data_IF_139339428670
#
_entry.id   IF_139339428670
#
_cell.length_a   1.000
_cell.length_b   1.000
_cell.length_c   1.000
_cell.angle_alpha   90.00
_cell.angle_beta   90.00
_cell.angle_gamma   90.00
#
_symmetry.space_group_name_H-M   'P 1'
#
loop_
_entity.id
_entity.type
_entity.pdbx_description
1 polymer ?
#
# COMPACT_ATOMS: atom_id res chain seq x y z
N UNK A 1 -14.38 -26.46 18.38
CA UNK A 1 -14.16 -25.33 17.42
C UNK A 1 -13.02 -25.59 17.13
N UNK A 2 -13.28 -24.48 15.64
CA UNK A 2 -12.08 -24.10 14.85
C UNK A 2 -11.52 -22.96 15.06
N UNK A 3 -10.37 -22.68 15.39
CA UNK A 3 -9.42 -21.63 15.34
C UNK A 3 -9.25 -20.43 14.37
N UNK A 4 -9.31 -21.58 13.12
CA UNK A 4 -9.28 -20.87 11.98
C UNK A 4 -9.88 -21.61 10.94
N UNK A 5 -10.64 -21.10 9.70
CA UNK A 5 -11.63 -20.98 8.43
C UNK A 5 -10.96 -20.70 7.56
N UNK A 6 -11.27 -21.24 6.35
CA UNK A 6 -10.81 -20.97 5.01
C UNK A 6 -11.62 -19.69 4.09
N UNK A 7 -10.47 -19.01 3.52
CA UNK A 7 -10.76 -17.74 3.24
C UNK A 7 -10.22 -17.46 1.79
N UNK A 8 -11.18 -16.84 0.56
CA UNK A 8 -10.91 -16.40 -0.80
C UNK A 8 -11.02 -14.67 -0.57
N UNK A 9 -9.29 -14.66 0.08
CA UNK A 9 -8.97 -12.97 0.17
C UNK A 9 -8.18 -12.71 -0.84
N UNK A 10 -7.78 -11.40 -1.52
CA UNK A 10 -6.88 -10.98 -2.17
C UNK A 10 -5.90 -10.77 -1.43
N UNK A 11 -4.29 -10.48 -1.90
CA UNK A 11 -2.98 -10.94 -1.19
C UNK A 11 -2.12 -10.09 -1.54
N UNK A 12 -1.32 -9.59 -1.15
CA UNK A 12 0.09 -8.96 -1.72
C UNK A 12 1.23 -9.92 -2.82
N UNK A 13 1.18 -9.79 -3.58
CA UNK A 13 2.46 -10.34 -4.11
C UNK A 13 3.96 -10.03 -3.61
N UNK A 14 4.28 -11.00 -2.96
CA UNK A 14 5.50 -10.30 -1.93
C UNK A 14 6.66 -10.83 -2.68
N UNK A 15 6.68 -10.87 -3.85
CA UNK A 15 8.14 -10.64 -4.86
C UNK A 15 8.21 -9.19 -5.08
N UNK A 16 7.05 -8.38 -5.62
CA UNK A 16 6.82 -7.43 -5.90
C UNK A 16 7.61 -6.10 -5.00
N UNK A 17 7.00 -6.42 -3.45
CA UNK A 17 7.45 -5.81 -2.27
C UNK A 17 8.53 -6.71 -1.18
N UNK A 18 9.35 -5.97 -0.85
CA UNK A 18 10.08 -6.35 0.51
C UNK A 18 10.48 -5.43 1.34
N UNK A 19 11.14 -5.98 2.39
CA UNK A 19 11.83 -5.19 3.59
C UNK A 19 12.54 -4.31 3.56
N UNK A 20 12.76 -2.97 3.83
CA UNK A 20 13.42 -2.09 3.15
C UNK A 20 13.10 -0.88 1.85
N UNK A 21 11.96 -1.91 1.50
CA UNK A 21 11.58 -0.52 0.42
C UNK A 21 10.64 0.48 0.83
N UNK A 22 10.51 1.66 0.11
CA UNK A 22 9.99 2.99 0.55
C UNK A 22 8.52 2.94 0.13
N UNK A 23 7.79 3.43 1.03
CA UNK A 23 6.39 3.28 0.88
C UNK A 23 5.67 4.71 1.44
N UNK A 24 4.91 5.08 0.75
CA UNK A 24 3.67 5.85 1.28
C UNK A 24 2.28 5.54 0.97
N UNK A 25 1.71 5.50 2.39
CA UNK A 25 0.16 5.28 2.28
C UNK A 25 -0.63 6.36 2.61
N UNK A 26 -1.72 6.85 1.81
CA UNK A 26 -2.63 7.13 2.58
C UNK A 26 -4.08 6.38 2.61
N UNK A 27 -4.90 6.40 3.75
CA UNK A 27 -5.87 5.77 4.18
C UNK A 27 -6.94 6.41 4.38
N UNK A 28 -7.99 6.55 3.56
CA UNK A 28 -9.57 7.20 3.25
C UNK A 28 -9.26 8.30 4.72
N UNK A 29 -9.84 8.06 6.03
CA UNK A 29 -9.45 8.46 6.86
C UNK A 29 -8.87 9.91 7.43
N UNK A 30 -7.47 9.18 7.26
CA UNK A 30 -6.40 10.36 7.06
C UNK A 30 -5.99 11.30 6.37
N UNK A 31 -6.09 12.77 7.73
CA UNK A 31 -6.23 13.85 6.71
C UNK A 31 -4.66 13.79 5.63
N UNK A 32 -3.60 13.25 6.44
CA UNK A 32 -2.51 13.28 5.54
C UNK A 32 -1.89 11.87 5.00
N UNK A 33 -0.85 11.80 3.80
CA UNK A 33 -0.69 10.51 3.83
C UNK A 33 0.96 10.29 4.67
N UNK A 34 1.32 9.17 4.79
CA UNK A 34 2.89 8.35 5.45
C UNK A 34 3.45 7.97 4.54
N UNK A 35 4.95 8.97 4.72
CA UNK A 35 5.78 7.79 4.10
C UNK A 35 6.86 7.30 4.92
N UNK A 36 7.52 6.02 4.74
CA UNK A 36 7.90 5.65 5.81
C UNK A 36 8.71 4.49 5.27
N UNK A 37 9.11 3.09 5.18
CA UNK A 37 10.13 2.01 4.89
C UNK A 37 9.48 0.80 5.29
N UNK A 38 9.30 -0.63 4.47
CA UNK A 38 8.60 -1.57 5.06
C UNK A 38 9.42 -2.31 5.57
N UNK A 39 9.20 -3.00 6.93
CA UNK A 39 9.32 -3.53 8.00
C UNK A 39 9.28 -4.92 7.87
N UNK A 40 7.64 -5.50 7.82
CA UNK A 40 7.83 -6.67 7.40
C UNK A 40 6.59 -6.88 6.09
N UNK A 41 6.41 -7.71 5.86
CA UNK A 41 5.66 -8.29 4.60
C UNK A 41 4.87 -9.79 4.35
N UNK A 42 3.87 -9.58 4.65
CA UNK A 42 3.17 -10.92 4.37
C UNK A 42 1.96 -10.77 3.14
N UNK A 43 1.35 -12.12 2.98
CA UNK A 43 0.68 -12.24 1.86
C UNK A 43 -0.58 -11.01 2.39
N UNK A 44 -1.15 -11.21 3.53
CA UNK A 44 -2.37 -10.23 3.94
C UNK A 44 -1.93 -9.02 4.35
N UNK A 45 -0.55 -8.68 4.70
CA UNK A 45 -0.27 -7.62 5.70
C UNK A 45 0.91 -6.45 5.31
N UNK A 46 1.35 -5.73 4.79
CA UNK A 46 2.25 -4.94 5.02
C UNK A 46 2.30 -3.97 6.14
N UNK A 47 3.44 -3.56 6.90
CA UNK A 47 3.59 -2.72 8.05
C UNK A 47 4.76 -2.19 7.58
N UNK A 48 4.21 -0.85 7.39
CA UNK A 48 5.45 0.05 7.50
C UNK A 48 5.54 0.57 8.71
N UNK A 49 7.16 1.62 9.10
CA UNK A 49 7.78 2.31 9.86
C UNK A 49 7.70 3.49 9.18
N UNK A 50 7.74 4.45 10.52
CA UNK A 50 7.21 6.12 9.40
C UNK A 50 7.28 6.82 10.79
N UNK A 51 8.06 7.77 10.51
CA UNK A 51 8.13 8.73 11.71
C UNK A 51 6.91 10.22 11.82
N UNK A 52 6.21 10.08 13.34
CA UNK A 52 4.98 10.37 13.36
C UNK A 52 5.32 12.02 13.29
N UNK A 53 6.83 12.77 12.88
CA UNK A 53 6.67 13.98 13.90
C UNK A 53 6.78 14.81 15.30
N UNK A 54 6.71 13.73 15.88
CA UNK A 54 6.65 13.93 17.57
C UNK A 54 7.72 13.52 18.11
N UNK A 55 8.50 14.36 18.87
CA UNK A 55 9.68 13.50 19.53
C UNK A 55 10.69 12.91 18.70
N UNK A 56 11.57 12.03 19.13
CA UNK A 56 12.39 11.17 18.45
C UNK A 56 11.65 9.78 18.48
N UNK A 57 10.39 9.15 18.21
CA UNK A 57 9.95 8.40 18.14
C UNK A 57 9.50 7.83 16.78
N UNK A 58 9.89 6.35 16.53
CA UNK A 58 9.06 5.65 15.21
C UNK A 58 8.02 4.99 15.40
N UNK A 59 6.99 5.28 14.64
CA UNK A 59 5.55 4.36 14.87
C UNK A 59 5.44 3.63 13.72
N UNK A 60 4.22 2.27 13.60
CA UNK A 60 3.60 1.68 12.38
C UNK A 60 2.77 1.94 12.26
N UNK A 61 2.38 1.90 10.67
CA UNK A 61 0.97 1.67 10.38
C UNK A 61 1.09 0.24 9.66
N UNK A 62 -0.33 -0.31 9.38
CA UNK A 62 -0.42 -1.96 9.01
C UNK A 62 -1.28 -0.94 7.71
N UNK A 63 -0.69 -2.09 6.59
CA UNK A 63 -1.72 -2.00 5.30
C UNK A 63 -2.93 -3.49 5.25
N UNK A 64 -3.57 -3.95 4.97
CA UNK A 64 -4.52 -5.09 5.39
C UNK A 64 -4.59 -5.52 3.60
N UNK A 65 -4.23 -6.45 2.76
CA UNK A 65 -4.44 -6.58 1.84
C UNK A 65 -5.97 -6.71 0.93
N UNK A 66 -6.86 -6.68 1.93
CA UNK A 66 -8.40 -6.59 1.79
C UNK A 66 -8.69 -5.58 1.78
N UNK A 67 -8.40 -4.37 2.58
CA UNK A 67 -8.41 -2.60 2.13
C UNK A 67 -7.96 -2.21 1.17
N UNK A 68 -6.27 -2.65 1.52
CA UNK A 68 -6.17 -1.96 -0.02
C UNK A 68 -6.74 -2.32 -1.07
N UNK A 69 -7.15 -3.17 -1.68
CA UNK A 69 -8.00 -3.91 -2.43
C UNK A 69 -9.19 -3.20 -2.99
N UNK A 70 -9.97 -3.05 -1.35
CA UNK A 70 -10.98 -2.37 -1.94
C UNK A 70 -11.13 -1.08 -1.94
N UNK A 71 -9.57 -0.61 -1.85
CA UNK A 71 -9.57 1.24 -2.02
C UNK A 71 -9.62 2.07 -1.22
N UNK A 72 -9.86 1.50 0.35
CA UNK A 72 -9.00 2.31 1.30
C UNK A 72 -7.96 3.18 1.35
N UNK A 73 -6.62 2.61 0.76
CA UNK A 73 -5.51 3.38 0.29
C UNK A 73 -4.74 3.66 -0.84
N UNK A 74 -5.10 4.82 -0.56
CA UNK A 74 -3.73 5.39 -1.98
C UNK A 74 -2.66 4.76 -1.51
N UNK A 75 -1.75 3.98 -2.46
CA UNK A 75 -0.58 3.21 -2.21
C UNK A 75 0.76 3.51 -3.41
N UNK A 76 1.79 4.09 -2.62
CA UNK A 76 2.99 3.99 -4.02
C UNK A 76 4.32 3.39 -2.78
N UNK A 77 4.80 2.35 -3.59
CA UNK A 77 6.10 1.59 -3.23
C UNK A 77 7.56 1.99 -4.30
N UNK A 78 8.57 2.07 -3.78
CA UNK A 78 9.46 2.02 -4.97
C UNK A 78 11.15 1.31 -4.11
N UNK A 79 11.50 0.69 -4.47
CA UNK A 79 13.07 0.13 -4.36
C UNK A 79 13.84 1.06 -3.14
N UNK A 80 14.27 2.09 -4.01
CA UNK A 80 15.15 3.14 -4.52
C UNK A 80 14.90 4.47 -4.89
N UNK A 81 14.01 4.97 -5.00
CA UNK A 81 13.45 5.81 -5.88
C UNK A 81 13.45 6.29 -6.86
N UNK A 82 14.03 5.57 -7.37
CA UNK A 82 14.54 5.65 -9.06
C UNK A 82 13.09 5.13 -9.77
N UNK A 83 12.25 4.44 -9.67
CA UNK A 83 10.91 4.36 -9.96
C UNK A 83 10.21 4.01 -9.09
N UNK A 84 8.97 4.67 -9.07
CA UNK A 84 8.23 4.55 -7.72
C UNK A 84 6.56 4.09 -8.99
N UNK A 85 6.03 2.83 -8.20
CA UNK A 85 4.78 1.91 -8.52
C UNK A 85 3.66 2.80 -7.65
N UNK A 86 2.76 2.74 -8.42
CA UNK A 86 1.17 3.27 -7.52
C UNK A 86 0.23 2.23 -7.60
N UNK A 87 -0.45 1.84 -6.68
CA UNK A 87 -1.81 0.78 -6.80
C UNK A 87 -2.59 1.34 -7.23
N UNK A 88 -3.40 1.35 -7.89
CA UNK A 88 -5.01 1.97 -7.94
C UNK A 88 -6.22 0.63 -8.26
N UNK A 89 -6.72 0.80 -6.89
CA UNK A 89 -8.25 -0.14 -7.11
C UNK A 89 -8.78 0.12 -7.77
N UNK A 90 -9.30 -0.62 -8.96
CA UNK A 90 -10.23 -1.04 -10.19
C UNK A 90 -11.59 -0.54 -9.64
N UNK A 91 -12.12 0.48 -10.15
CA UNK A 91 -13.92 0.89 -9.71
C UNK A 91 -13.93 2.03 -10.56
N UNK A 92 -14.15 2.09 -11.72
CA UNK A 92 -14.61 2.51 -13.29
C UNK A 92 -14.68 4.39 -13.16
N UNK A 93 -14.30 5.13 -14.39
CA UNK A 93 -14.51 4.65 -15.83
C UNK A 93 -13.14 5.42 -16.61
N UNK A 94 -12.77 4.70 -17.39
CA UNK A 94 -11.68 5.18 -18.58
C UNK A 94 -12.29 6.20 -19.44
N UNK A 95 -11.65 7.04 -19.43
CA UNK A 95 -11.79 7.97 -20.54
C UNK A 95 -10.28 7.70 -21.25
N UNK A 96 -10.45 6.56 -22.38
CA UNK A 96 -9.32 6.52 -23.43
C UNK A 96 -9.92 7.67 -24.96
N UNK A 97 -9.88 8.56 -24.45
CA UNK A 97 -9.98 9.93 -25.36
C UNK A 97 -8.42 9.70 -25.90
N UNK A 98 -8.41 8.23 -26.99
CA UNK A 98 -7.38 8.26 -28.10
C UNK A 98 -6.74 9.09 -28.54
N UNK A 99 -5.48 9.44 -28.82
CA UNK A 99 -4.64 10.49 -29.55
C UNK A 99 -5.20 10.77 -30.55
N UNK A 100 -5.29 12.38 -30.71
CA UNK A 100 -5.18 12.52 -32.09
C UNK A 100 -3.61 13.19 -32.08
N UNK A 101 -2.99 12.62 -32.66
CA UNK A 101 -1.88 13.09 -33.72
C UNK A 101 -1.83 14.36 -34.65
N UNK A 102 -1.26 15.59 -34.29
CA UNK A 102 -1.51 16.41 -35.56
C UNK A 102 -0.79 17.79 -35.08
#
# INVERSE_FOLDING_TARGET
MALIVDSITKVFDTAQIKKGYLMYAKHRSWPDGRGGFVTAVTDKQITVQYHPGIANVTNHFFLPADEVAAGEWEVRWSADMIEVHEYRSGGGVGDDVGGVSS
#
